data_IF_450130898449
#
_entry.id   IF_450130898449
#
_cell.length_a   1.000
_cell.length_b   1.000
_cell.length_c   1.000
_cell.angle_alpha   90.00
_cell.angle_beta   90.00
_cell.angle_gamma   90.00
#
_symmetry.space_group_name_H-M   'P 1'
#
loop_
_entity.id
_entity.type
_entity.pdbx_description
1 polymer ?
#
# COMPACT_ATOMS: atom_id res chain seq x y z
N UNK A 1 0.93 5.88 9.49
CA UNK A 1 1.60 4.92 8.58
C UNK A 1 3.16 6.33 7.92
N UNK A 2 4.08 6.10 8.80
CA UNK A 2 4.78 6.91 8.28
C UNK A 2 5.18 7.07 6.29
N UNK A 3 5.76 8.00 5.57
CA UNK A 3 5.52 7.52 4.08
C UNK A 3 7.40 7.33 3.97
N UNK A 4 6.97 5.79 2.89
CA UNK A 4 8.98 5.66 2.94
C UNK A 4 8.97 5.75 1.48
N UNK A 5 10.10 5.44 1.45
CA UNK A 5 11.12 5.16 -0.19
C UNK A 5 10.89 6.83 -0.53
N UNK A 6 10.94 7.85 0.15
CA UNK A 6 10.81 9.24 -0.03
C UNK A 6 12.21 9.97 0.87
N UNK A 7 13.01 10.60 0.56
CA UNK A 7 13.85 11.52 0.83
C UNK A 7 13.38 12.12 2.41
N UNK A 8 14.31 12.51 3.39
CA UNK A 8 13.86 13.00 4.51
C UNK A 8 13.12 14.66 4.06
N UNK A 9 12.95 15.44 3.02
CA UNK A 9 12.05 16.22 2.87
C UNK A 9 10.33 15.88 2.32
N UNK A 10 10.90 14.16 2.83
CA UNK A 10 9.28 13.77 2.41
C UNK A 10 8.10 14.13 0.90
N UNK A 11 8.75 14.43 -0.18
CA UNK A 11 8.80 14.77 -1.17
C UNK A 11 9.23 14.51 -2.37
N UNK A 12 10.43 14.08 -2.84
CA UNK A 12 11.40 13.66 -3.54
C UNK A 12 11.56 11.95 -3.37
N UNK A 13 11.32 11.12 -4.58
CA UNK A 13 11.16 10.09 -4.28
C UNK A 13 12.65 9.53 -4.16
N UNK A 14 13.13 8.80 -3.44
CA UNK A 14 14.53 7.81 -3.94
C UNK A 14 14.84 6.82 -5.16
N UNK A 15 15.78 7.15 -5.44
CA UNK A 15 16.02 5.95 -6.51
C UNK A 15 15.74 4.44 -6.50
N UNK A 16 14.89 3.84 -7.96
CA UNK A 16 14.21 2.60 -7.62
C UNK A 16 14.84 1.54 -6.55
N UNK A 17 16.43 1.19 -6.64
CA UNK A 17 17.42 0.58 -6.15
C UNK A 17 17.33 0.87 -4.36
N UNK A 18 17.33 1.87 -4.32
CA UNK A 18 17.49 2.61 -2.82
C UNK A 18 15.87 2.40 -2.06
N UNK A 19 15.05 2.26 -3.14
CA UNK A 19 13.29 2.21 -2.12
C UNK A 19 13.39 0.51 -0.86
N UNK A 20 12.51 1.12 -0.04
CA UNK A 20 12.45 -0.68 0.79
C UNK A 20 11.89 -1.61 0.07
N UNK A 21 11.59 -2.54 0.27
CA UNK A 21 10.89 -4.15 -0.19
C UNK A 21 9.41 -3.54 0.54
N UNK A 22 8.28 -4.12 -0.33
CA UNK A 22 7.19 -4.47 0.06
C UNK A 22 6.66 -5.11 1.26
N UNK A 23 7.15 -6.20 1.33
CA UNK A 23 7.43 -7.16 2.68
C UNK A 23 6.10 -7.81 2.71
N UNK A 24 4.82 -7.60 1.74
CA UNK A 24 2.98 -8.51 1.34
C UNK A 24 3.64 -9.98 1.71
N UNK A 25 3.11 -10.48 2.39
CA UNK A 25 2.47 -12.13 2.04
C UNK A 25 2.44 -12.06 0.47
N UNK A 26 3.19 -12.98 -0.42
CA UNK A 26 2.92 -13.27 -1.72
C UNK A 26 2.04 -14.68 -1.25
N UNK A 27 1.38 -14.43 -2.61
CA UNK A 27 0.77 -16.20 -2.74
C UNK A 27 1.25 -16.99 -2.21
N UNK A 28 2.49 -17.41 -2.76
CA UNK A 28 3.42 -18.13 -2.87
C UNK A 28 4.12 -18.78 -1.46
N UNK A 29 3.41 -17.27 -0.36
CA UNK A 29 4.03 -17.35 1.10
C UNK A 29 5.05 -16.68 1.80
N UNK A 30 6.11 -16.47 0.85
CA UNK A 30 7.11 -15.94 0.89
C UNK A 30 6.50 -14.12 0.80
N UNK A 31 7.87 -13.52 1.55
CA UNK A 31 7.78 -11.85 1.33
C UNK A 31 7.83 -11.64 0.48
N UNK A 32 7.43 -10.71 0.08
CA UNK A 32 7.08 -9.71 -1.30
C UNK A 32 8.42 -8.97 -1.60
N UNK A 33 9.50 -9.05 -2.78
CA UNK A 33 11.10 -8.73 -2.91
C UNK A 33 10.38 -6.95 -3.51
N UNK A 34 9.41 -6.84 -4.36
CA UNK A 34 9.22 -5.94 -5.67
C UNK A 34 9.29 -4.70 -4.36
N UNK A 35 10.39 -3.15 -5.17
CA UNK A 35 10.08 -2.18 -4.32
C UNK A 35 8.92 -1.36 -4.04
N UNK A 36 8.69 -0.71 -3.25
CA UNK A 36 7.27 -0.15 -2.52
C UNK A 36 7.29 0.96 -3.76
N UNK A 37 6.16 1.67 -3.82
CA UNK A 37 5.49 3.15 -4.48
C UNK A 37 5.98 4.28 -3.55
N UNK A 38 7.05 4.99 -4.17
CA UNK A 38 7.27 6.11 -3.11
C UNK A 38 6.19 6.98 -2.42
N UNK A 39 6.36 6.91 -0.78
CA UNK A 39 5.07 7.65 -0.47
C UNK A 39 4.43 6.37 0.22
N UNK A 40 4.78 5.21 0.05
CA UNK A 40 3.60 4.26 0.66
C UNK A 40 4.21 2.99 1.27
N UNK A 41 3.50 2.61 1.33
CA UNK A 41 4.25 0.97 2.47
C UNK A 41 3.96 -0.33 1.84
N UNK A 42 3.55 -0.43 0.86
CA UNK A 42 3.30 -1.57 -0.50
C UNK A 42 3.81 -1.39 -2.17
N UNK A 43 4.05 -2.64 -2.74
CA UNK A 43 4.27 -2.45 -3.85
C UNK A 43 3.27 -1.97 -5.03
N UNK A 44 3.06 -1.88 -6.08
CA UNK A 44 1.86 -1.67 -6.82
C UNK A 44 1.32 -3.06 -7.29
N UNK A 45 1.84 -4.07 -6.93
CA UNK A 45 0.61 -5.50 -7.17
C UNK A 45 -0.09 -5.56 -5.61
N UNK A 46 0.34 -5.18 -4.30
CA UNK A 46 0.04 -4.78 -3.08
C UNK A 46 -0.32 -4.19 -2.62
N UNK A 47 -1.13 -2.97 -3.46
CA UNK A 47 -2.51 -2.23 -2.62
C UNK A 47 -1.19 -0.46 -2.92
N UNK A 48 -0.05 -0.79 -3.31
CA UNK A 48 0.66 0.54 -3.44
C UNK A 48 0.34 1.89 -4.04
N UNK A 49 -0.89 1.66 -5.04
CA UNK A 49 -1.24 2.32 -5.98
C UNK A 49 -2.68 2.60 -5.62
N UNK A 50 -3.42 1.72 -4.99
CA UNK A 50 -4.15 1.85 -4.59
C UNK A 50 -4.96 3.32 -3.44
N UNK A 51 -6.03 3.72 -4.20
CA UNK A 51 -6.14 5.10 -3.71
C UNK A 51 -7.85 5.14 -2.83
N UNK A 52 -7.96 3.79 -2.42
CA UNK A 52 -9.26 3.60 -1.38
C UNK A 52 -10.57 4.25 -2.01
N UNK A 53 -11.52 4.21 -1.05
CA UNK A 53 -12.68 5.11 -1.66
C UNK A 53 -12.29 6.55 -1.20
N UNK A 54 -12.71 7.12 -2.29
CA UNK A 54 -12.62 8.72 -2.20
C UNK A 54 -14.33 9.06 -1.84
N UNK A 55 -15.32 8.44 -1.92
CA UNK A 55 -16.39 8.98 -1.90
C UNK A 55 -16.90 8.89 -0.31
N UNK A 56 -18.18 9.21 0.26
CA UNK A 56 -18.77 8.88 1.64
C UNK A 56 -19.50 7.40 1.54
N UNK A 57 -20.31 7.25 -0.12
CA UNK A 57 -20.69 6.10 -0.34
C UNK A 57 -19.89 4.75 -0.39
N UNK A 58 -18.64 5.22 -0.80
CA UNK A 58 -17.96 3.92 -1.31
C UNK A 58 -17.20 3.73 -0.01
N UNK A 59 -17.47 4.41 1.32
CA UNK A 59 -16.87 4.19 2.08
C UNK A 59 -17.81 2.69 2.93
N UNK A 60 -19.03 3.50 3.02
CA UNK A 60 -19.90 2.90 3.63
C UNK A 60 -20.56 1.59 3.33
N UNK A 61 -19.81 1.21 1.61
CA UNK A 61 -20.09 0.02 0.82
C UNK A 61 -18.85 -0.70 1.34
N UNK A 62 -18.17 -0.50 1.28
CA UNK A 62 -16.98 -0.87 1.77
C UNK A 62 -16.85 -1.44 3.80
N UNK A 63 -17.59 -0.55 4.25
CA UNK A 63 -17.63 -0.92 5.69
C UNK A 63 -19.26 -1.87 5.94
N UNK A 64 -19.52 -1.77 4.92
CA UNK A 64 -20.71 -2.63 4.90
C UNK A 64 -20.13 -4.39 4.46
N UNK A 65 -19.46 -4.11 3.56
CA UNK A 65 -18.73 -5.38 3.29
C UNK A 65 -17.61 -6.04 4.18
N UNK A 66 -16.91 -5.17 5.01
CA UNK A 66 -16.48 -6.00 6.09
C UNK A 66 -17.21 -6.56 7.37
N UNK A 67 -18.37 -5.80 7.58
CA UNK A 67 -19.33 -6.06 9.09
C UNK A 67 -20.32 -7.46 8.35
N UNK A 68 -20.67 -7.25 7.03
CA UNK A 68 -20.80 -8.86 6.48
C UNK A 68 -19.96 -9.54 6.72
N UNK A 69 -18.86 -9.74 6.39
CA UNK A 69 -17.48 -10.74 6.38
C UNK A 69 -17.38 -11.16 7.84
N UNK A 70 -17.88 -10.27 9.06
CA UNK A 70 -16.87 -10.80 10.09
C UNK A 70 -18.67 -11.45 11.11
N UNK A 71 -19.78 -11.82 10.46
CA UNK A 71 -20.58 -12.44 10.74
C UNK A 71 -20.26 -13.70 10.36
#
# INVERSE_FOLDING_TARGET
MKARGVADDGSTPLPHNDRPICGARTRQGHQCKNKIVPGRTKCKFHGGLSTGPKTADGKARIAAAQKARKR
#
